data_IF_061740307905
#
_entry.id   IF_061740307905
#
_cell.length_a   1.000
_cell.length_b   1.000
_cell.length_c   1.000
_cell.angle_alpha   90.00
_cell.angle_beta   90.00
_cell.angle_gamma   90.00
#
_symmetry.space_group_name_H-M   'P 1'
#
loop_
_entity.id
_entity.type
_entity.pdbx_description
1 polymer ?
#
# COMPACT_ATOMS: atom_id res chain seq x y z
N UNK A 1 -71.33 -6.36 -3.90
CA UNK A 1 -70.81 -7.33 -5.65
C UNK A 1 -71.09 -5.45 -6.25
N UNK A 2 -69.76 -5.49 -7.17
CA UNK A 2 -69.21 -6.35 -7.84
C UNK A 2 -67.68 -6.23 -7.89
N UNK A 3 -67.01 -7.18 -8.40
CA UNK A 3 -65.70 -7.07 -8.51
C UNK A 3 -64.90 -6.54 -9.56
N UNK A 4 -64.03 -5.95 -9.25
CA UNK A 4 -63.00 -5.52 -10.53
C UNK A 4 -62.28 -6.50 -11.34
N UNK A 5 -62.91 -6.70 -12.61
CA UNK A 5 -62.76 -7.80 -13.32
C UNK A 5 -60.89 -7.10 -13.87
N UNK A 6 -60.32 -7.88 -14.14
CA UNK A 6 -59.06 -7.56 -15.27
C UNK A 6 -59.37 -7.47 -16.41
N UNK A 7 -59.35 -6.44 -17.63
CA UNK A 7 -59.60 -6.38 -18.62
C UNK A 7 -58.49 -7.44 -19.78
N UNK A 8 -59.13 -8.32 -20.53
CA UNK A 8 -58.12 -8.71 -21.59
C UNK A 8 -57.24 -8.04 -22.37
N UNK A 9 -56.22 -7.70 -22.54
CA UNK A 9 -55.04 -7.00 -23.62
C UNK A 9 -55.75 -7.08 -24.80
N UNK A 10 -55.90 -5.89 -25.60
CA UNK A 10 -55.68 -5.64 -26.46
C UNK A 10 -54.10 -6.13 -27.27
N UNK A 11 -54.14 -6.93 -28.78
CA UNK A 11 -53.55 -7.51 -29.07
C UNK A 11 -52.84 -6.02 -29.90
N UNK A 12 -51.73 -5.71 -29.61
CA UNK A 12 -51.11 -4.82 -30.67
C UNK A 12 -49.55 -5.72 -31.05
N UNK A 13 -49.90 -5.16 -32.23
CA UNK A 13 -48.71 -6.24 -33.78
C UNK A 13 -47.46 -6.29 -33.07
N UNK A 14 -47.32 -6.73 -32.25
CA UNK A 14 -45.13 -7.38 -31.72
C UNK A 14 -44.88 -7.67 -33.23
N UNK A 15 -44.02 -6.91 -33.94
CA UNK A 15 -43.17 -7.71 -35.06
C UNK A 15 -42.15 -8.08 -34.13
N UNK A 16 -42.09 -9.54 -34.29
CA UNK A 16 -41.50 -10.15 -34.23
C UNK A 16 -40.63 -10.73 -35.55
N UNK A 17 -39.44 -9.84 -35.45
CA UNK A 17 -37.95 -10.17 -35.77
C UNK A 17 -37.36 -11.13 -35.70
N UNK A 18 -37.59 -12.38 -35.97
CA UNK A 18 -37.07 -14.05 -36.13
C UNK A 18 -35.64 -14.15 -36.64
N UNK A 19 -34.96 -13.40 -35.77
CA UNK A 19 -33.36 -13.94 -35.67
C UNK A 19 -33.58 -15.49 -35.54
N UNK A 20 -32.75 -16.24 -36.42
CA UNK A 20 -32.58 -17.65 -35.75
C UNK A 20 -31.30 -18.00 -34.98
N UNK A 21 -31.73 -18.15 -33.62
CA UNK A 21 -30.74 -17.86 -32.47
C UNK A 21 -29.71 -19.12 -33.00
N UNK A 22 -28.25 -19.12 -33.29
CA UNK A 22 -27.64 -20.36 -33.14
C UNK A 22 -27.52 -20.60 -31.80
N UNK A 23 -28.34 -22.06 -31.80
CA UNK A 23 -28.01 -22.84 -30.47
C UNK A 23 -26.56 -23.08 -30.00
N UNK A 24 -26.47 -22.58 -28.79
CA UNK A 24 -24.47 -22.75 -28.75
C UNK A 24 -25.14 -24.43 -28.61
N UNK A 25 -24.37 -25.32 -28.72
CA UNK A 25 -24.22 -26.96 -28.46
C UNK A 25 -24.12 -27.23 -27.07
N UNK A 26 -25.33 -27.53 -26.79
CA UNK A 26 -25.62 -28.06 -25.39
C UNK A 26 -24.21 -28.99 -25.12
N UNK A 27 -23.18 -28.44 -23.84
CA UNK A 27 -21.88 -29.33 -23.79
C UNK A 27 -22.59 -30.86 -23.46
N UNK A 28 -21.99 -31.72 -24.39
CA UNK A 28 -22.23 -33.23 -23.71
C UNK A 28 -21.92 -33.49 -22.24
N UNK A 29 -22.88 -33.61 -21.85
CA UNK A 29 -23.07 -33.99 -20.50
C UNK A 29 -21.95 -35.14 -20.18
N UNK A 30 -20.40 -35.25 -19.74
CA UNK A 30 -20.00 -36.18 -19.37
C UNK A 30 -20.50 -37.01 -18.61
N UNK A 31 -21.06 -38.31 -18.10
CA UNK A 31 -21.08 -38.80 -17.48
C UNK A 31 -20.50 -38.31 -16.08
N UNK A 32 -21.51 -38.38 -15.01
CA UNK A 32 -20.80 -37.75 -13.88
C UNK A 32 -20.65 -39.16 -13.30
N UNK A 33 -19.37 -39.57 -13.75
CA UNK A 33 -18.51 -40.89 -12.93
C UNK A 33 -18.77 -40.30 -11.02
N UNK A 34 -19.61 -41.09 -10.47
CA UNK A 34 -19.84 -40.88 -9.24
C UNK A 34 -18.73 -42.08 -8.93
N UNK A 35 -17.45 -41.13 -8.57
CA UNK A 35 -16.43 -41.51 -8.27
C UNK A 35 -16.68 -42.15 -6.64
N UNK A 36 -17.75 -43.21 -6.49
CA UNK A 36 -17.94 -43.83 -5.21
C UNK A 36 -16.54 -43.86 -4.00
N UNK A 37 -16.51 -43.44 -3.17
CA UNK A 37 -15.44 -43.54 -1.84
C UNK A 37 -15.55 -44.83 -1.70
N UNK A 38 -14.54 -45.96 -2.14
CA UNK A 38 -14.24 -46.94 -1.73
C UNK A 38 -14.49 -47.76 -0.24
N UNK A 39 -15.59 -48.61 -0.05
CA UNK A 39 -15.87 -49.25 1.50
C UNK A 39 -14.70 -49.47 2.00
N UNK A 40 -14.81 -49.14 3.29
CA UNK A 40 -13.69 -49.60 4.39
C UNK A 40 -13.00 -51.19 4.26
N UNK A 41 -14.04 -51.93 3.64
CA UNK A 41 -14.32 -53.47 3.63
C UNK A 41 -13.33 -53.22 2.51
N UNK A 42 -13.71 -52.89 1.31
CA UNK A 42 -13.36 -53.37 0.24
C UNK A 42 -11.63 -52.85 -0.01
N UNK A 43 -10.97 -51.65 0.63
CA UNK A 43 -9.73 -51.47 1.07
C UNK A 43 -9.18 -52.06 1.43
N UNK A 44 -9.37 -52.76 2.52
CA UNK A 44 -8.46 -53.78 3.27
C UNK A 44 -8.91 -55.04 2.04
N UNK A 45 -9.56 -55.44 1.71
CA UNK A 45 -9.47 -56.60 0.62
C UNK A 45 -8.86 -56.41 -0.34
N UNK A 46 -9.09 -55.27 -0.95
CA UNK A 46 -7.55 -55.10 -1.62
C UNK A 46 -6.68 -55.23 -1.36
N UNK A 47 -6.22 -54.53 -0.41
CA UNK A 47 -4.96 -54.58 0.55
C UNK A 47 -4.08 -56.18 1.19
N UNK A 48 -5.27 -57.07 1.09
CA UNK A 48 -4.72 -57.88 1.47
C UNK A 48 -4.53 -59.03 0.41
N UNK A 49 -5.44 -58.74 -1.04
CA UNK A 49 -5.18 -59.43 -2.14
C UNK A 49 -3.92 -59.49 -2.58
N UNK A 50 -3.31 -58.10 -3.11
CA UNK A 50 -1.61 -58.11 -3.09
C UNK A 50 -0.89 -57.47 -2.40
N UNK A 51 -0.70 -57.84 -1.75
CA UNK A 51 0.52 -56.97 -0.27
C UNK A 51 1.41 -55.91 -0.88
N UNK A 52 2.30 -56.61 -2.04
CA UNK A 52 3.08 -55.74 -2.59
C UNK A 52 2.77 -54.78 -3.53
N UNK A 53 2.02 -55.20 -4.41
CA UNK A 53 1.27 -54.20 -5.32
C UNK A 53 1.07 -52.60 -4.22
N UNK A 54 -0.13 -53.06 -3.15
CA UNK A 54 -0.12 -52.47 -2.51
C UNK A 54 0.68 -50.96 -1.69
N UNK A 55 1.86 -52.03 -1.39
CA UNK A 55 3.29 -51.36 -0.66
C UNK A 55 3.67 -50.33 -1.86
N UNK A 56 3.96 -50.81 -2.76
CA UNK A 56 4.43 -49.84 -4.13
C UNK A 56 3.74 -48.75 -4.19
N UNK A 57 2.56 -48.66 -4.65
CA UNK A 57 1.48 -47.93 -4.37
C UNK A 57 1.56 -46.93 -3.23
N UNK A 58 1.68 -47.35 -1.97
CA UNK A 58 2.12 -46.75 -0.86
C UNK A 58 3.07 -45.67 -0.83
N UNK A 59 4.49 -46.34 -1.29
CA UNK A 59 5.58 -46.18 -1.68
C UNK A 59 5.62 -44.85 -2.62
N UNK A 60 4.97 -45.10 -3.64
CA UNK A 60 4.66 -43.28 -4.71
C UNK A 60 4.05 -42.73 -4.11
N UNK A 61 3.04 -42.91 -3.32
CA UNK A 61 1.94 -41.87 -2.67
C UNK A 61 2.50 -41.11 -1.29
N UNK A 62 3.16 -41.72 -0.72
CA UNK A 62 4.68 -41.69 -0.11
C UNK A 62 5.57 -39.97 -0.15
N UNK A 63 6.16 -40.94 -1.73
CA UNK A 63 7.01 -39.97 -2.05
C UNK A 63 6.49 -38.25 -2.33
N UNK A 64 5.46 -38.85 -3.11
CA UNK A 64 4.09 -37.62 -3.54
C UNK A 64 4.10 -36.60 -2.66
N UNK A 65 3.22 -37.65 -1.14
CA UNK A 65 3.11 -36.41 0.26
C UNK A 65 3.94 -35.86 0.53
N UNK A 66 5.15 -36.32 0.54
CA UNK A 66 6.83 -35.73 1.04
C UNK A 66 6.93 -34.13 -0.17
N UNK A 67 6.71 -34.47 -1.29
CA UNK A 67 7.21 -33.74 -2.04
C UNK A 67 6.14 -32.64 -1.87
N UNK A 68 4.80 -33.03 -1.70
CA UNK A 68 3.59 -32.29 -1.20
C UNK A 68 3.82 -31.18 -0.18
N UNK A 69 4.44 -31.64 1.11
CA UNK A 69 4.47 -30.89 2.01
C UNK A 69 5.67 -30.21 1.93
N UNK A 70 6.96 -30.55 1.32
CA UNK A 70 7.71 -29.72 1.19
C UNK A 70 7.76 -28.36 0.30
N UNK A 71 7.15 -28.38 -0.93
CA UNK A 71 6.06 -27.83 -1.59
C UNK A 71 5.83 -26.54 -0.96
N UNK A 72 4.16 -26.96 -0.28
CA UNK A 72 3.51 -26.54 1.00
C UNK A 72 4.36 -25.43 1.54
N UNK A 73 5.57 -25.83 2.31
CA UNK A 73 6.53 -25.39 3.32
C UNK A 73 7.18 -23.61 2.53
N UNK A 74 7.62 -24.26 1.51
CA UNK A 74 8.31 -22.99 0.80
C UNK A 74 6.90 -22.32 0.01
N UNK A 75 5.57 -22.52 -0.19
CA UNK A 75 4.68 -21.64 -0.36
C UNK A 75 4.26 -20.91 1.19
N UNK A 76 4.18 -21.79 1.75
CA UNK A 76 3.76 -20.89 3.02
C UNK A 76 4.72 -19.99 3.71
N UNK A 77 6.25 -20.07 3.73
CA UNK A 77 7.00 -19.41 3.99
C UNK A 77 7.28 -17.59 2.84
N UNK A 78 6.97 -18.14 1.51
CA UNK A 78 6.42 -16.74 0.56
C UNK A 78 5.11 -16.66 0.57
N UNK A 79 4.26 -17.05 1.44
CA UNK A 79 2.56 -16.43 1.90
C UNK A 79 2.69 -15.12 2.44
N UNK A 80 3.96 -15.31 3.66
CA UNK A 80 3.96 -14.01 4.40
C UNK A 80 2.53 -14.08 5.22
N UNK A 81 2.72 -12.38 6.27
CA UNK A 81 1.15 -12.05 7.12
C UNK A 81 0.28 -11.66 6.41
N UNK A 82 -0.44 -11.74 6.40
CA UNK A 82 -2.14 -11.05 6.04
C UNK A 82 -2.12 -9.28 6.74
N UNK A 83 -1.51 -9.08 7.49
CA UNK A 83 -1.43 -7.53 8.24
C UNK A 83 -0.28 -6.81 7.58
N UNK A 84 1.26 -7.61 7.73
CA UNK A 84 1.94 -6.62 7.46
C UNK A 84 2.85 -7.13 6.33
N UNK A 85 2.57 -7.99 5.48
CA UNK A 85 2.97 -8.84 4.66
C UNK A 85 4.56 -8.96 4.97
N UNK A 86 5.46 -8.31 4.03
CA UNK A 86 7.24 -8.41 4.29
C UNK A 86 7.47 -7.60 4.49
N UNK A 87 8.26 -6.90 5.61
CA UNK A 87 8.69 -5.29 5.87
C UNK A 87 9.62 -5.04 4.86
N UNK A 88 9.64 -3.89 4.39
CA UNK A 88 10.55 -3.70 3.39
C UNK A 88 11.11 -2.14 3.62
N UNK A 89 12.27 -1.66 3.47
CA UNK A 89 13.15 -0.45 3.80
C UNK A 89 12.53 0.65 3.75
N UNK A 90 11.58 0.58 2.37
CA UNK A 90 10.55 1.83 2.19
C UNK A 90 9.31 1.93 3.54
N UNK A 91 8.58 0.66 3.70
CA UNK A 91 7.74 1.01 4.79
C UNK A 91 8.06 0.83 5.90
N UNK A 92 9.25 0.72 6.88
CA UNK A 92 10.45 0.98 7.82
C UNK A 92 10.38 2.34 7.81
N UNK A 93 10.75 3.10 6.63
CA UNK A 93 11.25 4.61 6.88
C UNK A 93 9.85 5.15 7.17
N UNK A 94 8.57 4.65 6.84
CA UNK A 94 7.64 5.26 6.95
C UNK A 94 7.30 5.71 8.57
N UNK A 95 7.79 5.00 9.52
CA UNK A 95 8.11 5.11 11.13
C UNK A 95 8.58 6.67 11.78
N UNK A 96 9.86 6.96 10.52
CA UNK A 96 10.64 8.46 10.64
C UNK A 96 10.25 9.29 9.92
N UNK A 97 8.89 9.23 8.92
CA UNK A 97 8.18 9.88 7.90
C UNK A 97 10.12 10.19 6.56
N UNK A 98 10.61 9.22 6.80
CA UNK A 98 12.00 8.89 5.86
C UNK A 98 13.50 9.90 6.07
N UNK A 99 13.16 10.57 7.34
CA UNK A 99 14.15 11.32 7.94
C UNK A 99 15.85 10.63 8.52
N UNK A 100 15.43 9.31 8.83
CA UNK A 100 16.39 8.37 9.17
C UNK A 100 16.98 7.47 7.80
N UNK A 101 17.88 7.78 7.44
CA UNK A 101 18.57 7.25 6.51
C UNK A 101 19.32 5.28 7.07
N UNK A 102 18.86 5.28 7.81
CA UNK A 102 19.58 4.35 8.37
C UNK A 102 18.43 3.41 9.62
N UNK A 103 17.86 2.21 9.69
CA UNK A 103 17.00 1.61 10.00
C UNK A 103 17.72 1.41 12.15
N UNK A 104 16.58 1.41 12.61
CA UNK A 104 16.88 1.46 14.27
C UNK A 104 17.21 -0.35 14.21
N UNK A 105 18.21 -0.54 15.27
CA UNK A 105 18.12 -1.78 14.76
C UNK A 105 17.90 -2.26 16.60
N UNK A 106 17.11 -3.25 17.04
CA UNK A 106 17.05 -3.76 18.21
C UNK A 106 18.48 -4.20 19.15
N UNK A 107 18.71 -3.95 20.09
CA UNK A 107 19.86 -4.15 20.57
C UNK A 107 19.42 -5.29 22.02
N UNK A 108 20.19 -6.66 21.93
CA UNK A 108 20.03 -7.51 23.18
C UNK A 108 20.34 -6.97 24.11
N UNK A 109 20.02 -7.28 25.35
CA UNK A 109 20.43 -6.92 26.83
C UNK A 109 21.70 -6.97 27.21
N UNK A 110 22.74 -7.25 26.54
CA UNK A 110 24.06 -7.52 26.17
C UNK A 110 24.70 -6.28 24.98
N UNK A 111 23.52 -5.50 24.55
CA UNK A 111 24.12 -4.58 23.78
C UNK A 111 24.49 -5.04 22.09
N UNK A 112 23.94 -6.34 22.06
CA UNK A 112 24.32 -7.26 20.75
C UNK A 112 23.44 -6.27 19.50
N UNK A 113 23.67 -5.74 18.66
CA UNK A 113 22.55 -5.78 17.40
C UNK A 113 21.78 -7.11 17.18
N UNK A 114 20.10 -7.37 17.37
CA UNK A 114 19.81 -8.15 16.96
C UNK A 114 19.77 -8.48 15.54
N UNK A 115 19.68 -7.15 14.33
CA UNK A 115 19.54 -7.43 13.08
C UNK A 115 20.68 -6.29 12.75
N UNK A 116 20.93 -6.34 11.37
CA UNK A 116 22.11 -5.75 10.85
C UNK A 116 21.31 -4.50 10.47
N UNK A 117 21.70 -3.23 10.75
CA UNK A 117 21.40 -2.24 10.00
C UNK A 117 21.16 -2.24 8.76
N UNK A 118 20.24 -1.70 8.06
CA UNK A 118 19.99 -1.65 6.79
C UNK A 118 19.85 -0.14 6.09
N UNK A 119 19.71 0.39 4.44
CA UNK A 119 19.64 2.10 4.39
C UNK A 119 17.92 1.75 4.16
N UNK A 120 17.77 3.12 4.49
CA UNK A 120 16.20 3.61 3.85
C UNK A 120 15.94 4.72 3.33
N UNK A 121 15.63 4.34 2.15
CA UNK A 121 14.94 5.85 1.61
C UNK A 121 14.67 6.87 2.36
N UNK A 122 15.44 8.20 1.87
CA UNK A 122 15.45 9.04 2.94
C UNK A 122 14.57 10.37 1.55
N UNK A 123 13.90 10.67 2.18
CA UNK A 123 13.10 12.12 1.95
C UNK A 123 13.95 13.61 2.00
N UNK A 124 14.88 13.62 1.81
CA UNK A 124 15.49 14.95 1.92
C UNK A 124 14.48 15.81 1.38
N UNK A 125 14.22 17.24 1.71
CA UNK A 125 13.45 18.36 1.53
C UNK A 125 12.17 18.30 1.88
N UNK A 126 11.76 16.98 2.66
CA UNK A 126 10.15 17.57 3.73
C UNK A 126 10.56 18.02 5.11
N UNK A 127 9.85 18.80 5.30
CA UNK A 127 9.25 20.03 6.72
C UNK A 127 7.80 19.64 7.13
N UNK A 128 8.00 20.16 8.80
CA UNK A 128 6.44 19.68 9.17
C UNK A 128 6.16 21.16 8.64
N UNK A 129 4.19 20.86 8.90
CA UNK A 129 3.34 21.65 8.72
C UNK A 129 2.89 22.04 7.16
N UNK A 130 3.50 20.86 6.39
CA UNK A 130 3.49 20.53 4.97
C UNK A 130 4.28 21.89 4.01
N UNK A 131 5.31 22.45 4.75
CA UNK A 131 6.34 22.81 4.05
C UNK A 131 7.42 21.88 3.08
N UNK A 132 8.21 23.00 2.58
CA UNK A 132 9.53 22.11 2.09
C UNK A 132 10.75 23.08 2.52
N UNK A 133 11.71 22.28 2.15
CA UNK A 133 13.34 22.94 2.31
C UNK A 133 13.63 24.35 1.65
N UNK A 134 13.04 23.76 -0.01
CA UNK A 134 12.93 25.14 -0.92
C UNK A 134 12.11 26.54 -0.75
N UNK A 135 10.94 26.02 -0.11
CA UNK A 135 9.61 26.91 0.28
C UNK A 135 10.25 27.53 1.23
N UNK A 136 10.74 27.08 2.62
CA UNK A 136 11.57 27.40 3.47
C UNK A 136 12.74 28.56 3.27
N UNK A 137 13.13 28.18 2.51
CA UNK A 137 14.80 28.70 2.19
C UNK A 137 14.26 30.38 1.41
N UNK A 138 13.08 29.92 0.34
CA UNK A 138 12.59 30.81 -0.11
C UNK A 138 11.81 32.29 0.45
N UNK A 139 11.07 31.95 1.79
CA UNK A 139 10.44 32.65 2.56
C UNK A 139 11.57 33.24 3.38
N UNK A 140 12.50 32.41 3.74
CA UNK A 140 13.53 33.70 4.47
C UNK A 140 14.38 34.13 3.67
N UNK A 141 14.99 34.46 2.75
CA UNK A 141 15.19 35.03 1.37
C UNK A 141 14.13 36.49 1.06
N UNK A 142 12.79 36.18 0.87
CA UNK A 142 12.04 37.13 1.23
C UNK A 142 11.87 37.72 2.23
N UNK A 143 12.12 37.60 3.85
CA UNK A 143 11.63 37.85 4.38
C UNK A 143 12.88 39.10 5.06
N UNK A 144 14.35 38.32 5.03
CA UNK A 144 15.46 38.90 4.82
C UNK A 144 15.36 40.41 3.69
N UNK A 145 14.81 40.26 2.89
CA UNK A 145 14.83 41.38 1.81
C UNK A 145 13.25 42.57 2.57
N UNK A 146 12.59 42.01 2.98
CA UNK A 146 11.90 43.12 3.18
C UNK A 146 11.99 43.93 5.01
N UNK A 147 12.79 43.31 5.61
CA UNK A 147 13.10 43.26 6.81
C UNK A 147 14.81 44.11 7.03
N UNK A 148 15.23 44.45 6.29
CA UNK A 148 16.48 45.15 6.13
C UNK A 148 16.21 46.41 6.16
N UNK A 149 16.93 46.84 7.08
CA UNK A 149 17.18 48.09 7.82
C UNK A 149 17.35 49.16 6.70
N UNK A 150 16.20 50.16 6.61
CA UNK A 150 16.82 51.24 5.03
C UNK A 150 16.83 52.30 6.00
N UNK A 151 18.27 52.93 5.31
CA UNK A 151 19.05 54.23 5.83
C UNK A 151 18.55 55.44 5.00
N UNK A 152 18.01 56.45 5.31
CA UNK A 152 17.83 57.50 4.53
C UNK A 152 18.46 58.46 4.70
N UNK A 153 18.71 59.73 3.34
CA UNK A 153 19.99 59.67 2.94
C UNK A 153 20.98 60.85 3.38
N UNK A 154 19.89 61.44 4.63
CA UNK A 154 20.04 62.69 5.35
C UNK A 154 20.31 61.67 6.92
N UNK A 155 20.05 60.71 7.44
CA UNK A 155 20.13 60.10 8.36
C UNK A 155 21.05 59.14 8.29
N UNK A 156 22.08 58.74 7.55
CA UNK A 156 22.94 58.48 7.72
C UNK A 156 24.05 59.17 7.44
N UNK A 157 23.92 59.91 7.29
CA UNK A 157 25.56 61.55 7.79
C UNK A 157 25.25 61.82 9.30
N UNK A 158 24.05 61.68 9.78
CA UNK A 158 24.23 62.22 11.21
C UNK A 158 24.84 61.52 11.99
N UNK A 159 24.53 60.24 11.96
CA UNK A 159 25.49 59.10 13.16
C UNK A 159 26.62 58.10 12.36
N UNK A 160 27.29 58.86 12.25
CA UNK A 160 28.97 57.35 12.08
C UNK A 160 28.77 56.11 12.88
N UNK A 161 28.81 55.30 12.05
CA UNK A 161 28.61 54.11 12.11
C UNK A 161 27.50 53.33 12.63
N UNK A 162 26.53 53.74 13.01
CA UNK A 162 24.99 53.84 13.51
C UNK A 162 24.20 53.22 12.49
N UNK A 163 24.32 52.78 10.76
CA UNK A 163 23.91 52.10 10.54
C UNK A 163 24.83 50.93 9.93
N UNK A 164 26.10 50.48 10.34
CA UNK A 164 26.61 49.67 10.20
C UNK A 164 26.13 48.37 11.43
N UNK A 165 26.45 49.23 12.51
CA UNK A 165 25.95 48.61 13.66
C UNK A 165 24.36 48.10 13.30
N UNK A 166 23.39 48.56 12.93
CA UNK A 166 22.27 48.14 12.88
C UNK A 166 21.86 47.45 11.60
N UNK A 167 22.98 46.98 10.81
CA UNK A 167 23.22 45.82 9.75
C UNK A 167 23.53 45.03 10.32
N UNK A 168 24.49 44.89 11.53
CA UNK A 168 24.97 43.66 12.05
C UNK A 168 24.40 43.38 13.17
N UNK A 169 23.38 43.67 14.32
CA UNK A 169 22.08 43.22 14.80
C UNK A 169 21.50 42.62 14.04
N UNK A 170 20.68 43.40 12.72
CA UNK A 170 19.96 42.85 11.77
C UNK A 170 20.18 41.20 11.37
N UNK A 171 21.60 41.53 10.62
CA UNK A 171 22.09 40.28 10.50
C UNK A 171 22.53 38.94 11.64
N UNK A 172 22.96 39.34 12.68
CA UNK A 172 22.68 38.22 13.83
C UNK A 172 21.26 37.55 14.32
N UNK A 173 20.23 39.02 14.68
CA UNK A 173 19.32 38.46 15.13
C UNK A 173 18.10 37.62 13.52
N UNK A 174 18.61 37.97 12.53
CA UNK A 174 18.32 37.13 11.13
C UNK A 174 18.62 35.74 11.07
N UNK A 175 20.16 35.24 11.80
CA UNK A 175 20.85 34.29 11.75
C UNK A 175 20.17 32.96 12.92
N UNK A 176 19.77 33.73 13.87
CA UNK A 176 18.98 33.66 14.84
C UNK A 176 17.29 33.00 14.71
N UNK A 177 16.70 33.82 14.10
CA UNK A 177 15.54 33.56 13.50
C UNK A 177 15.52 32.28 12.14
N UNK A 178 16.42 32.08 11.37
CA UNK A 178 16.69 30.90 10.53
C UNK A 178 16.82 29.47 11.36
N UNK A 179 17.54 29.37 12.27
CA UNK A 179 17.54 28.45 12.84
C UNK A 179 16.71 28.00 13.66
N UNK A 180 15.76 29.18 14.69
CA UNK A 180 14.65 28.59 15.39
C UNK A 180 13.84 28.24 14.18
N UNK A 181 13.65 29.08 13.36
CA UNK A 181 12.52 28.26 12.00
C UNK A 181 12.88 26.85 11.52
N UNK A 182 14.24 26.65 11.28
CA UNK A 182 14.78 25.26 10.78
C UNK A 182 14.33 24.27 12.48
N UNK A 183 14.62 24.68 13.58
CA UNK A 183 14.32 23.83 14.49
C UNK A 183 12.68 23.83 14.71
N UNK A 184 11.71 24.71 14.21
CA UNK A 184 10.45 24.61 14.35
C UNK A 184 9.54 23.55 13.58
N UNK A 185 10.17 23.74 12.04
CA UNK A 185 9.66 22.98 11.35
C UNK A 185 10.38 22.10 10.82
N UNK A 186 11.31 21.32 11.79
CA UNK A 186 11.82 19.74 11.61
C UNK A 186 10.84 18.76 11.55
N UNK A 187 10.64 18.02 10.35
CA UNK A 187 9.95 16.73 10.95
C UNK A 187 10.26 15.79 12.02
N UNK A 188 11.43 15.76 12.42
CA UNK A 188 11.83 15.33 13.34
C UNK A 188 11.51 15.41 14.96
N UNK A 189 10.55 16.34 15.02
CA UNK A 189 10.40 16.85 16.62
C UNK A 189 8.14 16.71 16.15
N UNK A 190 8.26 16.46 15.05
CA UNK A 190 6.77 16.05 14.10
C UNK A 190 5.78 15.17 15.41
N UNK A 191 4.60 15.42 15.55
CA UNK A 191 3.47 14.75 15.46
C UNK A 191 3.49 13.49 14.57
N UNK A 192 2.56 12.12 15.43
CA UNK A 192 2.33 10.89 14.60
C UNK A 192 1.34 11.23 13.46
N UNK A 193 0.58 12.53 13.13
CA UNK A 193 -0.28 13.09 12.49
C UNK A 193 0.42 14.12 11.40
N UNK A 194 1.61 14.53 11.68
CA UNK A 194 2.32 15.59 10.74
C UNK A 194 3.33 14.98 10.15
N UNK A 195 3.92 12.73 10.50
CA UNK A 195 4.79 12.14 10.03
C UNK A 195 3.48 11.28 8.77
N UNK A 196 2.33 11.45 9.25
CA UNK A 196 1.25 10.99 8.44
C UNK A 196 1.33 11.48 7.06
N UNK A 197 0.73 13.07 7.15
CA UNK A 197 1.29 13.83 6.07
C UNK A 197 1.99 13.33 5.50
N UNK A 198 3.15 13.81 6.06
CA UNK A 198 4.58 14.10 5.26
C UNK A 198 4.78 12.66 4.67
N UNK A 199 4.35 11.28 4.87
CA UNK A 199 3.90 10.33 4.42
C UNK A 199 3.45 9.94 3.46
N UNK A 200 1.88 10.57 3.34
CA UNK A 200 0.93 10.54 1.99
C UNK A 200 1.69 11.61 1.26
N UNK A 201 2.88 12.27 1.21
CA UNK A 201 3.46 13.43 -0.01
C UNK A 201 4.33 12.58 -0.70
N UNK A 202 5.21 11.76 0.16
CA UNK A 202 6.22 10.65 -0.52
C UNK A 202 5.61 9.54 -0.99
N UNK A 203 4.71 8.92 -0.47
CA UNK A 203 3.62 7.47 -1.56
C UNK A 203 3.13 8.33 -2.68
N UNK A 204 2.74 10.07 -2.74
CA UNK A 204 2.25 10.10 -3.96
C UNK A 204 3.21 10.31 -5.30
N UNK A 205 4.40 10.71 -3.97
CA UNK A 205 5.64 11.36 -5.15
C UNK A 205 6.19 9.94 -5.79
N UNK A 206 6.17 9.02 -5.33
CA UNK A 206 6.64 7.34 -5.35
C UNK A 206 5.80 6.94 -6.52
N UNK A 207 4.32 6.58 -5.92
CA UNK A 207 3.44 5.79 -6.68
C UNK A 207 2.57 6.36 -7.34
N UNK A 208 2.22 7.91 -7.38
CA UNK A 208 1.82 8.36 -8.59
C UNK A 208 1.40 8.87 -9.70
N UNK A 209 0.62 7.80 -10.22
CA UNK A 209 1.04 7.84 -12.02
C UNK A 209 1.16 8.91 -12.80
N UNK A 210 1.32 10.34 -12.44
CA UNK A 210 1.86 11.53 -12.59
C UNK A 210 3.62 11.44 -12.95
N UNK A 211 4.10 10.33 -12.01
CA UNK A 211 5.43 10.25 -12.07
C UNK A 211 5.83 8.67 -12.52
N UNK A 212 5.24 7.82 -12.33
CA UNK A 212 5.26 6.41 -12.10
C UNK A 212 5.29 6.37 -14.31
N UNK A 213 4.22 6.57 -14.59
CA UNK A 213 3.86 6.94 -16.19
C UNK A 213 4.97 6.79 -16.82
N UNK A 214 5.88 7.79 -16.22
CA UNK A 214 7.33 8.49 -16.77
C UNK A 214 8.41 7.47 -16.72
N UNK A 215 8.50 6.54 -15.85
CA UNK A 215 9.75 6.15 -15.28
C UNK A 215 9.41 4.23 -15.86
N UNK A 216 8.29 3.69 -15.41
CA UNK A 216 7.72 2.33 -15.85
C UNK A 216 7.36 1.70 -16.97
N UNK A 217 7.62 0.71 -17.74
CA UNK A 217 7.01 0.69 -18.86
C UNK A 217 5.34 0.15 -18.99
N UNK A 218 5.07 1.16 -19.88
CA UNK A 218 3.50 0.67 -20.36
C UNK A 218 2.73 -0.76 -20.36
N UNK A 219 1.71 -0.56 -19.62
CA UNK A 219 1.47 -2.48 -19.70
C UNK A 219 1.13 -2.63 -21.62
N UNK A 220 1.33 -3.75 -22.21
CA UNK A 220 1.14 -4.28 -23.02
C UNK A 220 -0.16 -4.11 -24.09
N UNK A 221 -0.11 -2.95 -24.82
CA UNK A 221 -1.76 -2.61 -25.65
C UNK A 221 -2.32 -4.47 -26.12
N UNK A 222 -3.92 -3.95 -25.80
CA UNK A 222 -4.51 -5.17 -26.66
C UNK A 222 -4.66 -5.25 -28.14
N UNK A 223 -4.33 -6.14 -28.33
CA UNK A 223 -4.31 -6.99 -29.98
C UNK A 223 -5.40 -5.78 -30.64
N UNK A 224 -6.41 -4.88 -30.68
CA UNK A 224 -7.48 -4.08 -31.24
C UNK A 224 -7.54 -3.26 -29.96
N UNK A 225 -6.80 -2.27 -29.90
CA UNK A 225 -6.57 -1.24 -28.71
C UNK A 225 -6.98 0.15 -29.49
N UNK A 226 -9.19 0.11 -29.23
CA UNK A 226 -9.88 0.85 -29.57
C UNK A 226 -9.48 2.20 -28.62
N UNK A 227 -8.42 3.01 -28.42
CA UNK A 227 -7.83 4.19 -28.16
C UNK A 227 -8.24 5.58 -28.15
N UNK A 228 -8.96 5.66 -27.62
CA UNK A 228 -9.23 7.54 -28.02
C UNK A 228 -7.75 8.18 -26.96
N UNK A 229 -7.41 9.10 -27.64
CA UNK A 229 -6.38 9.85 -26.80
C UNK A 229 -7.02 10.63 -25.40
N UNK A 230 -6.38 10.66 -24.56
CA UNK A 230 -6.76 10.95 -22.99
C UNK A 230 -5.90 12.17 -23.14
N UNK A 231 -6.92 13.22 -22.11
CA UNK A 231 -6.79 14.55 -22.31
C UNK A 231 -5.49 14.45 -20.92
N UNK A 232 -4.16 15.08 -20.79
CA UNK A 232 -3.62 15.38 -19.94
C UNK A 232 -4.29 15.78 -18.62
N UNK A 233 -3.34 15.04 -17.36
CA UNK A 233 -4.02 15.33 -16.07
C UNK A 233 -3.84 17.00 -15.50
N UNK A 234 -4.38 17.28 -15.06
CA UNK A 234 -4.36 18.64 -14.84
C UNK A 234 -3.92 19.07 -13.73
N UNK A 235 -3.38 17.67 -12.33
CA UNK A 235 -2.87 17.84 -11.01
C UNK A 235 -2.07 16.65 -10.55
N UNK A 236 -1.72 16.43 -9.56
CA UNK A 236 -0.90 15.34 -9.16
C UNK A 236 -1.82 14.00 -9.15
N UNK A 237 -1.77 13.17 -9.37
CA UNK A 237 -2.06 11.66 -9.18
C UNK A 237 -2.56 11.41 -7.30
N UNK A 238 -3.40 11.76 -6.97
CA UNK A 238 -3.74 11.24 -5.08
C UNK A 238 -4.90 10.19 -5.31
N UNK A 239 -5.77 9.78 -6.48
CA UNK A 239 -6.30 8.97 -6.48
C UNK A 239 -6.30 7.23 -6.82
N UNK A 240 -5.29 7.04 -7.18
CA UNK A 240 -5.14 5.78 -8.12
C UNK A 240 -5.30 4.71 -7.06
N UNK A 241 -5.36 3.42 -7.29
CA UNK A 241 -5.14 2.47 -6.40
C UNK A 241 -3.97 1.99 -5.70
N UNK A 242 -2.88 2.55 -6.54
CA UNK A 242 -1.42 2.24 -5.81
C UNK A 242 -0.87 2.91 -4.43
N UNK A 243 -1.54 4.67 -5.10
CA UNK A 243 -1.48 5.59 -3.75
C UNK A 243 -2.39 5.40 -2.77
N UNK A 244 -3.57 4.53 -3.05
CA UNK A 244 -4.78 4.56 -1.83
C UNK A 244 -3.78 3.04 -1.13
N UNK A 245 -3.54 2.05 -1.88
CA UNK A 245 -3.20 0.78 -1.19
C UNK A 245 -1.67 1.23 -0.35
N UNK A 246 -0.98 2.33 -0.86
CA UNK A 246 0.28 2.78 -0.23
C UNK A 246 -0.07 3.36 0.88
N UNK A 247 -0.48 4.37 1.26
CA UNK A 247 -1.55 5.00 2.30
C UNK A 247 -2.56 4.46 3.37
N UNK A 248 -3.01 3.02 3.10
CA UNK A 248 -3.40 2.16 3.92
C UNK A 248 -2.37 1.11 4.33
N UNK A 249 -1.46 1.15 3.42
CA UNK A 249 -0.19 -0.01 4.49
C UNK A 249 0.18 1.00 5.37
N UNK A 250 0.56 2.31 5.38
CA UNK A 250 1.44 3.34 6.15
C UNK A 250 0.64 3.63 7.32
N UNK A 251 -0.79 3.61 7.45
CA UNK A 251 -2.20 3.49 8.10
C UNK A 251 -2.32 2.21 8.99
N UNK A 252 -2.12 0.90 8.34
CA UNK A 252 -2.50 -0.38 8.98
C UNK A 252 -0.69 -0.25 9.72
N UNK A 253 0.73 0.15 9.07
CA UNK A 253 1.61 -0.16 10.26
C UNK A 253 1.73 0.83 11.53
N UNK A 254 0.74 1.85 11.06
CA UNK A 254 1.01 2.42 12.11
C UNK A 254 -0.16 2.15 13.61
N UNK A 255 -1.31 2.09 12.79
CA UNK A 255 -2.17 1.34 13.85
C UNK A 255 -1.75 0.00 14.28
N UNK A 256 -1.14 -1.13 13.47
CA UNK A 256 -0.48 -2.30 14.31
C UNK A 256 0.51 -1.22 15.32
N UNK A 257 1.80 -0.94 15.16
CA UNK A 257 2.68 -0.45 15.88
C UNK A 257 2.16 0.00 17.24
N UNK A 258 0.97 0.55 17.09
CA UNK A 258 0.46 1.51 18.59
C UNK A 258 -0.27 0.31 19.11
N UNK A 259 -0.83 -0.86 18.45
CA UNK A 259 -1.60 -2.06 19.22
C UNK A 259 -0.72 -2.60 19.85
N UNK A 260 0.45 -2.63 19.29
CA UNK A 260 1.63 -3.65 19.55
C UNK A 260 2.40 -3.31 21.39
N UNK A 261 2.48 -2.28 21.04
CA UNK A 261 2.97 -1.20 22.49
C UNK A 261 2.09 -0.70 23.13
N UNK A 262 2.53 -1.09 24.71
CA UNK A 262 1.93 -0.11 25.50
C UNK A 262 0.55 -1.58 25.75
N UNK A 263 -0.37 -1.14 26.84
CA UNK A 263 -1.99 -2.04 27.17
C UNK A 263 -2.68 -2.14 25.50
N UNK A 264 -2.29 -2.03 24.56
CA UNK A 264 -2.51 -1.70 23.10
C UNK A 264 -3.82 -3.10 23.24
N UNK A 265 -3.07 -4.02 23.61
CA UNK A 265 -4.25 -5.56 23.70
C UNK A 265 -5.82 -4.98 24.23
N UNK A 266 -6.01 -4.23 25.07
CA UNK A 266 -7.11 -3.76 25.80
C UNK A 266 -7.90 -2.91 24.47
N UNK A 267 -7.32 -2.34 23.59
CA UNK A 267 -7.88 -1.25 22.91
C UNK A 267 -8.88 -1.85 21.46
N UNK A 268 -10.20 -2.36 21.71
CA UNK A 268 -10.58 -3.13 20.98
C UNK A 268 -11.49 -2.37 20.01
N UNK A 269 -11.28 -1.34 19.67
CA UNK A 269 -11.79 0.17 18.99
C UNK A 269 -10.79 0.07 17.62
N UNK A 270 -9.65 0.04 18.28
CA UNK A 270 -8.20 0.29 17.12
C UNK A 270 -8.09 -1.05 16.50
N UNK A 271 -8.50 -2.57 17.40
CA UNK A 271 -8.24 -3.83 16.68
C UNK A 271 -8.99 -3.41 15.71
N UNK A 272 -10.62 -3.30 15.50
CA UNK A 272 -11.52 -3.12 14.80
C UNK A 272 -11.34 -2.53 13.39
N UNK A 273 -10.89 -1.25 13.91
CA UNK A 273 -10.08 -0.15 12.97
C UNK A 273 -9.18 -1.21 12.31
N UNK A 274 -8.17 -1.45 12.78
CA UNK A 274 -7.39 -2.30 11.99
C UNK A 274 -7.71 -3.06 10.70
N UNK A 275 -8.83 -4.12 11.13
CA UNK A 275 -9.37 -5.21 10.21
C UNK A 275 -10.19 -4.27 9.41
N UNK A 276 -10.96 -3.07 9.43
CA UNK A 276 -11.53 -2.32 8.41
C UNK A 276 -10.78 -1.75 7.30
N UNK A 277 -9.42 -1.26 8.21
CA UNK A 277 -8.22 -0.87 6.85
C UNK A 277 -7.77 -2.02 6.22
N UNK A 278 -7.44 -3.34 6.93
CA UNK A 278 -6.71 -4.45 5.97
C UNK A 278 -7.87 -4.83 5.17
N UNK A 279 -9.08 -5.23 5.26
CA UNK A 279 -9.66 -5.68 4.15
C UNK A 279 -10.28 -4.50 3.60
N UNK A 280 -10.00 -3.06 3.71
CA UNK A 280 -10.42 -2.38 2.24
C UNK A 280 -9.09 -2.24 1.54
N UNK A 281 -7.74 -2.55 2.15
CA UNK A 281 -6.35 -3.01 1.00
C UNK A 281 -7.09 -4.12 0.01
N UNK A 282 -6.92 -5.26 0.96
CA UNK A 282 -7.54 -6.63 0.43
C UNK A 282 -8.14 -6.02 -0.87
N UNK A 283 -10.02 -5.64 -0.61
CA UNK A 283 -10.44 -5.28 -1.97
C UNK A 283 -9.55 -3.80 -2.98
N UNK A 284 -8.74 -3.26 -2.65
CA UNK A 284 -8.33 -2.55 -4.10
C UNK A 284 -6.93 -3.24 -4.47
N UNK A 285 -6.38 -4.20 -3.74
CA UNK A 285 -5.38 -5.09 -4.12
C UNK A 285 -5.99 -6.20 -5.20
N UNK A 286 -7.41 -6.50 -5.07
CA UNK A 286 -7.93 -7.90 -5.42
C UNK A 286 -8.92 -6.97 -6.72
N UNK A 287 -8.93 -5.76 -6.89
CA UNK A 287 -9.15 -4.82 -7.97
C UNK A 287 -7.96 -4.81 -8.66
N UNK A 288 -7.16 -4.21 -8.35
CA UNK A 288 -5.86 -4.02 -8.86
C UNK A 288 -5.18 -5.09 -9.80
N UNK A 289 -5.22 -6.47 -9.25
CA UNK A 289 -3.87 -7.35 -9.99
C UNK A 289 -5.28 -7.57 -10.80
N UNK A 290 -6.97 -7.66 -11.21
CA UNK A 290 -7.57 -7.85 -12.26
C UNK A 290 -7.27 -6.84 -13.16
N UNK A 291 -7.09 -5.89 -12.95
CA UNK A 291 -7.34 -4.61 -14.10
C UNK A 291 -6.01 -4.37 -14.63
N UNK A 292 -4.81 -3.98 -13.70
CA UNK A 292 -3.73 -4.31 -14.31
C UNK A 292 -2.84 -5.39 -14.95
N UNK A 293 -3.38 -6.74 -14.27
CA UNK A 293 -2.78 -8.29 -15.12
C UNK A 293 -1.30 -8.37 -15.15
N UNK A 294 -0.82 -8.31 -14.11
CA UNK A 294 0.73 -8.19 -14.04
C UNK A 294 1.64 -6.96 -14.78
N UNK A 295 1.33 -6.15 -14.87
CA UNK A 295 1.87 -4.72 -15.16
C UNK A 295 3.32 -4.38 -14.63
N UNK A 296 4.05 -3.92 -14.77
CA UNK A 296 5.62 -3.37 -14.29
C UNK A 296 4.93 -2.52 -12.85
N UNK A 297 3.88 -1.93 -13.07
CA UNK A 297 3.54 -1.07 -11.97
C UNK A 297 2.80 -1.46 -10.51
N UNK A 298 2.03 -2.73 -10.80
CA UNK A 298 1.66 -4.06 -9.99
C UNK A 298 3.14 -4.25 -9.72
N UNK A 299 4.01 -4.99 -9.99
CA UNK A 299 4.82 -5.18 -9.38
C UNK A 299 5.94 -4.46 -8.33
N UNK A 300 6.09 -3.50 -9.15
CA UNK A 300 6.68 -2.34 -8.41
C UNK A 300 6.21 -1.88 -7.34
N UNK A 301 4.71 -2.02 -6.97
CA UNK A 301 4.06 -1.56 -5.65
C UNK A 301 3.85 -2.58 -4.97
N UNK A 302 4.05 -4.02 -4.95
CA UNK A 302 4.51 -5.22 -4.41
C UNK A 302 5.45 -5.14 -3.64
N UNK A 303 6.70 -4.91 -4.46
CA UNK A 303 7.74 -5.00 -4.36
C UNK A 303 8.36 -3.83 -3.13
N UNK A 304 8.26 -2.66 -3.62
CA UNK A 304 8.14 -1.65 -2.79
C UNK A 304 7.08 -1.72 -1.62
N UNK A 305 6.21 -2.10 -1.32
CA UNK A 305 5.35 -1.84 -0.06
C UNK A 305 5.33 -3.48 0.46
N UNK A 306 6.31 -4.33 0.16
CA UNK A 306 6.43 -5.52 0.94
C UNK A 306 4.89 -6.71 0.56
N UNK A 307 3.82 -6.17 -0.30
CA UNK A 307 3.03 -6.82 -0.39
C UNK A 307 2.61 -8.19 -0.82
N UNK A 308 2.58 -9.36 -0.11
CA UNK A 308 2.27 -10.69 -0.21
C UNK A 308 0.86 -11.02 -0.44
N UNK A 309 1.07 -12.18 -1.37
CA UNK A 309 -0.24 -12.59 -1.81
C UNK A 309 -1.24 -13.22 -0.54
N UNK A 310 -0.46 -13.57 0.61
CA UNK A 310 -1.50 -13.74 2.24
C UNK A 310 -2.31 -11.92 2.17
N UNK A 311 -1.95 -10.91 1.81
CA UNK A 311 -2.81 -9.51 2.27
C UNK A 311 -3.79 -9.74 1.35
N UNK A 312 -4.04 -9.92 -0.07
CA UNK A 312 -5.33 -10.11 -0.45
C UNK A 312 -6.14 -11.30 -1.08
N UNK A 313 -5.04 -12.10 -1.28
CA UNK A 313 -5.56 -14.20 -1.56
C UNK A 313 -6.39 -14.62 -0.11
N UNK A 314 -7.58 -15.08 -0.78
CA UNK A 314 -8.22 -16.02 0.39
C UNK A 314 -8.74 -15.13 1.30
N UNK A 315 -9.44 -15.40 2.87
CA UNK A 315 -10.10 -15.02 3.96
C UNK A 315 -8.61 -14.30 4.97
N UNK A 316 -9.25 -13.21 5.11
CA UNK A 316 -8.12 -12.26 6.18
C UNK A 316 -9.18 -12.71 7.45
N UNK A 317 -8.40 -13.58 8.44
CA UNK A 317 -9.10 -13.37 9.66
C UNK A 317 -8.11 -12.60 10.70
N UNK A 318 -8.33 -11.53 10.94
CA UNK A 318 -7.11 -10.67 12.56
C UNK A 318 -7.96 -10.94 13.50
N UNK A 319 -7.21 -12.00 14.07
CA UNK A 319 -7.69 -13.13 15.60
C UNK A 319 -7.61 -11.69 16.52
N UNK A 320 -9.30 -11.53 16.86
CA UNK A 320 -9.63 -10.74 18.11
C UNK A 320 -9.72 -12.14 19.06
N UNK A 321 -8.54 -12.52 19.70
CA UNK A 321 -8.71 -13.35 20.78
C UNK A 321 -9.80 -12.09 22.42
N UNK A 322 -10.17 -12.39 22.56
CA UNK A 322 -11.26 -11.74 24.10
C UNK A 322 -11.26 -12.35 25.07
#
# INVERSE_FOLDING_TARGET
>A
MPPRLDVFQRLGTVNLCLRPAIRTATPAFLPIIQAANLSQKEKNRIRKQDPYKYAQAQLRKNANLKRRADLKKVRDEAWGDPIRGKTTPLVESFDTAGQAGISNVAHDGNRKALNEAHEMPSALGLRNHGLTDAELEDGIKHAYALGKPMFGAISSQITEGGAESSLQRYDEEHAKAVEALRRITSLRNSSAKDRHHANVRRIIQEFGRHNTDKVLAPKPPSINPNTIPKPDRAGPDTGSSEVQIAILTAKIRAVKNALDINRGWKDYHNKRNLSLLVHRRQKLLAYMERKERGSERWTNLLEKMGLTPATWKGEITVNHRW
#
